data_IF_354466995330
#
_entry.id   IF_354466995330
#
_cell.length_a   1.000
_cell.length_b   1.000
_cell.length_c   1.000
_cell.angle_alpha   90.00
_cell.angle_beta   90.00
_cell.angle_gamma   90.00
#
_symmetry.space_group_name_H-M   'P 1'
#
loop_
_entity.id
_entity.type
_entity.pdbx_description
1 polymer ?
#
# COMPACT_ATOMS: atom_id res chain seq x y z
N UNK A 1 -0.49 23.28 -1.88
CA UNK A 1 -1.52 22.38 -3.19
C UNK A 1 -2.20 21.39 -2.18
N UNK A 2 -3.34 21.73 -1.19
CA UNK A 2 -3.85 21.16 -0.63
C UNK A 2 -5.42 21.13 -0.60
N UNK A 3 -6.02 21.26 -1.93
CA UNK A 3 -7.42 21.76 -2.03
C UNK A 3 -8.33 21.20 -3.08
N UNK A 4 -7.01 20.40 -4.06
CA UNK A 4 -8.15 19.80 -5.27
C UNK A 4 -8.41 18.81 -4.95
N UNK A 5 -8.29 17.97 -4.51
CA UNK A 5 -8.51 16.62 -4.54
C UNK A 5 -10.22 15.97 -4.15
N UNK A 6 -10.95 17.53 -3.08
CA UNK A 6 -12.33 16.96 -2.43
C UNK A 6 -13.32 17.08 -3.69
N UNK A 7 -12.96 18.22 -4.43
CA UNK A 7 -13.67 19.15 -5.59
C UNK A 7 -13.49 18.09 -6.56
N UNK A 8 -12.29 17.87 -7.16
CA UNK A 8 -12.09 17.23 -8.77
C UNK A 8 -12.31 16.17 -8.81
N UNK A 9 -12.53 15.19 -7.81
CA UNK A 9 -12.81 13.59 -7.58
C UNK A 9 -14.43 13.75 -7.80
N UNK A 10 -15.66 14.39 -6.96
CA UNK A 10 -16.76 14.54 -7.05
C UNK A 10 -17.27 15.02 -8.32
N UNK A 11 -16.56 15.88 -9.27
CA UNK A 11 -17.36 16.59 -10.09
C UNK A 11 -16.68 16.74 -11.44
N UNK A 12 -16.29 15.63 -11.98
CA UNK A 12 -15.97 15.06 -13.50
C UNK A 12 -17.09 14.91 -14.16
N UNK A 13 -18.08 16.39 -14.39
CA UNK A 13 -19.03 16.69 -14.88
C UNK A 13 -19.39 16.09 -16.38
N UNK A 14 -20.87 15.27 -16.28
CA UNK A 14 -21.55 15.13 -17.67
C UNK A 14 -21.49 16.46 -18.69
N UNK A 15 -21.88 16.05 -19.66
CA UNK A 15 -22.49 16.67 -20.92
C UNK A 15 -21.43 16.90 -22.30
N UNK A 16 -21.82 16.54 -24.11
CA UNK A 16 -23.27 16.19 -24.33
C UNK A 16 -22.69 15.25 -25.88
N UNK A 17 -23.54 14.91 -26.95
CA UNK A 17 -23.88 14.39 -27.61
C UNK A 17 -22.52 14.19 -28.81
N UNK A 18 -20.97 14.50 -28.27
CA UNK A 18 -19.80 14.42 -29.10
C UNK A 18 -18.42 14.15 -27.55
N UNK A 19 -18.56 13.73 -26.72
CA UNK A 19 -17.50 14.09 -25.92
C UNK A 19 -17.42 12.80 -25.01
N UNK A 20 -15.86 12.55 -24.98
CA UNK A 20 -14.99 10.95 -23.85
C UNK A 20 -15.93 10.86 -22.63
N UNK A 21 -16.36 9.77 -22.20
CA UNK A 21 -17.12 9.53 -21.21
C UNK A 21 -16.82 8.34 -20.32
N UNK A 22 -15.31 8.60 -19.61
CA UNK A 22 -14.49 7.52 -18.77
C UNK A 22 -13.86 8.60 -17.71
N UNK A 23 -14.83 8.66 -16.53
CA UNK A 23 -14.26 9.24 -15.57
C UNK A 23 -12.38 8.26 -15.42
N UNK A 24 -12.19 7.21 -15.62
CA UNK A 24 -10.88 6.81 -15.55
C UNK A 24 -10.48 7.35 -16.83
N UNK A 25 -10.36 7.73 -18.09
CA UNK A 25 -9.73 8.59 -19.04
C UNK A 25 -9.52 10.01 -18.82
N UNK A 26 -10.47 10.73 -18.09
CA UNK A 26 -9.97 11.69 -17.62
C UNK A 26 -9.05 12.16 -16.93
N UNK A 27 -9.30 11.39 -15.50
CA UNK A 27 -8.63 11.33 -14.74
C UNK A 27 -6.95 10.87 -14.85
N UNK A 28 -6.40 9.93 -15.83
CA UNK A 28 -5.46 8.96 -16.77
C UNK A 28 -4.83 10.15 -17.42
N UNK A 29 -6.00 11.27 -18.27
CA UNK A 29 -4.43 11.87 -19.23
C UNK A 29 -4.53 13.26 -18.03
N UNK A 30 -5.34 13.24 -17.33
CA UNK A 30 -4.55 14.28 -16.09
C UNK A 30 -3.33 14.33 -15.40
N UNK A 31 -3.20 12.71 -14.75
CA UNK A 31 -2.46 12.04 -14.19
C UNK A 31 -0.68 11.89 -14.90
N UNK A 32 -0.89 11.94 -15.86
CA UNK A 32 0.30 11.87 -17.65
C UNK A 32 0.32 13.05 -17.19
N UNK A 33 -0.25 14.36 -17.37
CA UNK A 33 0.57 15.52 -17.54
C UNK A 33 1.27 15.60 -16.09
N UNK A 34 0.66 14.99 -14.57
CA UNK A 34 1.53 14.97 -13.62
C UNK A 34 2.41 14.31 -13.48
N UNK A 35 3.31 13.50 -14.43
CA UNK A 35 4.48 12.82 -14.50
C UNK A 35 3.63 11.55 -14.10
N UNK A 36 2.44 10.51 -13.97
CA UNK A 36 2.47 9.34 -13.74
C UNK A 36 2.26 8.66 -15.41
N UNK A 37 2.22 7.50 -14.89
CA UNK A 37 2.38 6.28 -16.26
C UNK A 37 1.55 5.32 -16.21
N UNK A 38 1.18 4.64 -17.50
CA UNK A 38 0.68 3.93 -17.55
C UNK A 38 0.82 2.34 -16.47
N UNK A 39 -0.50 2.24 -15.50
CA UNK A 39 0.13 1.09 -14.12
C UNK A 39 -0.08 -0.44 -15.13
N UNK A 40 0.67 -1.24 -14.90
CA UNK A 40 0.11 -2.58 -15.43
C UNK A 40 -0.35 -3.59 -14.71
N UNK A 41 -0.45 -4.70 -15.31
CA UNK A 41 -1.59 -6.21 -14.58
C UNK A 41 -0.70 -6.73 -16.09
N UNK A 42 -0.04 -8.31 -15.23
CA UNK A 42 0.26 -10.04 -16.18
C UNK A 42 1.13 -9.12 -17.10
N UNK A 43 1.74 -8.10 -17.15
CA UNK A 43 3.03 -7.97 -18.17
C UNK A 43 2.17 -6.64 -19.72
N UNK A 44 0.93 -6.21 -18.84
CA UNK A 44 0.12 -5.34 -20.37
C UNK A 44 -0.37 -3.97 -19.50
N UNK A 45 0.65 -3.20 -20.30
CA UNK A 45 0.23 -1.77 -20.20
C UNK A 45 -1.48 -1.24 -20.23
N UNK A 46 -1.93 -0.94 -18.80
CA UNK A 46 -2.89 0.09 -18.54
C UNK A 46 -3.87 -1.24 -18.13
N UNK A 47 -3.22 -2.44 -17.93
CA UNK A 47 -4.23 -3.50 -17.31
C UNK A 47 -4.69 -3.00 -15.85
N UNK A 48 -4.00 -3.03 -14.92
CA UNK A 48 -4.31 -2.20 -13.57
C UNK A 48 -5.76 -1.95 -13.31
N UNK A 49 -6.76 -2.44 -13.31
CA UNK A 49 -8.30 -2.02 -13.11
C UNK A 49 -8.58 -1.37 -11.72
N UNK A 50 -7.52 -1.59 -10.94
CA UNK A 50 -7.58 -1.03 -9.29
C UNK A 50 -7.21 0.44 -9.15
N UNK A 51 -6.81 1.50 -10.45
CA UNK A 51 -6.37 2.85 -10.69
C UNK A 51 -6.60 3.43 -12.11
N UNK A 52 -6.67 4.75 -11.84
CA UNK A 52 -7.15 5.03 -13.34
C UNK A 52 -5.93 5.21 -13.78
N UNK A 53 -4.57 4.99 -13.58
CA UNK A 53 -3.54 5.19 -14.50
C UNK A 53 -3.42 3.68 -15.67
N UNK A 54 -4.35 2.82 -15.20
CA UNK A 54 -4.85 1.52 -15.96
C UNK A 54 -6.16 2.03 -16.67
N UNK A 55 -7.16 0.81 -16.81
CA UNK A 55 -8.51 0.62 -17.13
C UNK A 55 -9.30 1.13 -15.88
N UNK A 56 -9.06 1.02 -14.97
CA UNK A 56 -9.75 1.20 -13.77
C UNK A 56 -10.51 2.94 -13.64
N UNK A 57 -11.51 3.08 -12.70
CA UNK A 57 -12.10 4.34 -12.41
C UNK A 57 -12.02 4.74 -11.25
N UNK A 58 -11.00 4.35 -10.14
CA UNK A 58 -10.68 4.75 -8.82
C UNK A 58 -9.53 5.56 -8.84
N UNK A 59 -9.48 6.14 -7.70
CA UNK A 59 -8.27 6.80 -6.96
C UNK A 59 -6.73 6.20 -7.29
N UNK A 60 -5.52 7.21 -7.36
CA UNK A 60 -4.68 6.20 -7.89
C UNK A 60 -3.91 5.61 -7.18
N UNK A 61 -2.84 4.22 -7.50
CA UNK A 61 -2.40 3.33 -6.71
C UNK A 61 -1.34 3.60 -5.35
N UNK A 62 -1.40 3.12 -4.68
CA UNK A 62 -0.46 3.44 -3.44
C UNK A 62 1.01 3.83 -3.59
N UNK A 63 1.72 3.80 -4.81
CA UNK A 63 3.26 4.03 -5.77
C UNK A 63 2.93 5.05 -6.42
N UNK A 64 1.54 5.53 -7.00
CA UNK A 64 1.08 6.72 -8.15
C UNK A 64 0.80 7.87 -6.19
N UNK A 65 0.12 7.43 -5.51
CA UNK A 65 -0.25 8.41 -4.93
C UNK A 65 1.27 9.28 -3.77
N UNK A 66 2.67 8.25 -3.57
CA UNK A 66 3.69 8.21 -3.57
C UNK A 66 4.49 9.13 -4.42
N UNK A 67 4.41 8.85 -5.40
CA UNK A 67 5.26 9.79 -6.68
C UNK A 67 4.35 11.26 -6.57
N UNK A 68 3.14 11.32 -6.61
CA UNK A 68 2.52 12.33 -6.37
C UNK A 68 2.64 13.28 -5.22
N UNK A 69 3.37 12.70 -4.16
CA UNK A 69 3.13 13.42 -3.17
C UNK A 69 1.88 13.83 -2.47
N UNK A 70 0.98 13.04 -2.87
CA UNK A 70 -0.45 13.14 -2.34
C UNK A 70 -1.00 12.31 -0.81
N UNK A 71 0.30 11.26 -0.73
CA UNK A 71 0.35 10.42 0.22
C UNK A 71 1.31 10.19 0.90
N UNK A 72 1.64 9.79 2.07
CA UNK A 72 2.93 9.08 2.77
C UNK A 72 2.65 7.48 3.21
N UNK A 73 3.74 7.01 3.29
CA UNK A 73 3.40 5.52 3.97
C UNK A 73 3.52 5.82 5.48
N UNK A 74 3.10 4.45 6.24
CA UNK A 74 3.58 4.48 7.62
C UNK A 74 4.34 3.84 7.99
N UNK A 75 5.05 3.10 7.02
CA UNK A 75 6.38 2.67 7.04
C UNK A 75 7.24 1.99 6.04
N UNK A 76 8.67 2.46 6.18
CA UNK A 76 9.16 2.48 4.80
C UNK A 76 10.54 0.61 5.52
N UNK A 77 10.36 -0.45 4.92
CA UNK A 77 10.83 -1.41 5.56
C UNK A 77 11.84 -1.39 4.36
N UNK A 78 13.05 -1.82 4.90
CA UNK A 78 14.64 -2.35 4.04
C UNK A 78 14.95 -3.17 5.28
N UNK A 79 16.15 -3.45 5.29
CA UNK A 79 16.97 -4.32 5.71
C UNK A 79 17.45 -3.89 7.02
N UNK A 80 18.03 -2.21 6.91
CA UNK A 80 18.03 -2.05 8.18
C UNK A 80 17.15 -1.10 9.12
N UNK A 81 16.23 -1.43 8.71
CA UNK A 81 14.98 -1.17 9.89
C UNK A 81 13.78 -2.04 10.10
N UNK A 82 14.07 -3.52 9.26
CA UNK A 82 12.86 -4.77 9.21
C UNK A 82 13.52 -5.82 9.34
N UNK A 83 13.68 -6.76 10.82
CA UNK A 83 14.28 -7.59 11.02
C UNK A 83 13.68 -8.70 10.32
N UNK A 84 14.21 -9.91 10.05
CA UNK A 84 14.66 -11.03 9.78
C UNK A 84 13.65 -12.14 10.63
N UNK A 85 12.46 -12.69 9.98
CA UNK A 85 11.90 -14.20 10.71
C UNK A 85 11.00 -13.49 11.85
N UNK A 86 10.74 -12.25 12.06
CA UNK A 86 9.75 -12.12 13.20
C UNK A 86 8.98 -11.13 12.35
N UNK A 87 7.61 -11.35 12.76
CA UNK A 87 6.47 -10.39 12.39
C UNK A 87 6.65 -9.42 12.99
N UNK A 88 6.00 -8.39 12.26
CA UNK A 88 5.99 -6.59 12.49
C UNK A 88 4.52 -6.55 12.12
N UNK A 89 3.84 -5.95 12.84
CA UNK A 89 2.21 -5.71 13.21
C UNK A 89 2.01 -4.60 12.49
N UNK A 90 0.98 -3.90 11.70
CA UNK A 90 1.09 -2.53 11.21
C UNK A 90 -0.72 -2.58 11.31
N UNK A 91 -1.44 -1.64 11.57
CA UNK A 91 -2.63 -0.80 11.20
C UNK A 91 -2.86 -0.44 10.23
N UNK A 92 -2.91 -0.68 9.57
CA UNK A 92 -3.03 0.04 7.62
C UNK A 92 -4.82 0.40 7.65
N UNK A 93 -4.33 2.13 7.61
CA UNK A 93 -6.20 2.80 7.43
C UNK A 93 -5.91 2.77 5.68
N UNK A 94 -7.49 2.40 5.30
CA UNK A 94 -7.87 2.41 3.84
C UNK A 94 -7.25 4.19 3.29
N UNK A 95 -6.82 4.22 2.02
CA UNK A 95 -6.27 5.33 1.36
C UNK A 95 -7.30 6.07 1.52
N UNK A 96 -8.47 6.47 1.15
CA UNK A 96 -9.61 7.35 1.17
C UNK A 96 -9.61 7.96 2.28
N UNK A 97 -8.83 7.18 4.09
CA UNK A 97 -9.25 8.03 5.05
C UNK A 97 -8.22 9.45 5.00
N UNK A 98 -7.00 9.69 4.32
CA UNK A 98 -6.19 10.89 4.50
C UNK A 98 -5.18 10.58 3.71
N UNK A 99 -3.78 11.59 3.86
CA UNK A 99 -2.67 11.69 2.82
C UNK A 99 -1.75 10.75 3.58
N UNK A 100 -2.05 10.73 5.17
CA UNK A 100 -0.91 10.41 6.03
C UNK A 100 -0.80 8.76 6.50
N UNK A 101 0.51 8.00 6.29
CA UNK A 101 0.11 7.01 7.06
C UNK A 101 -0.78 5.84 6.46
N UNK A 102 -0.92 5.89 5.05
CA UNK A 102 -2.27 5.18 3.85
C UNK A 102 -1.82 3.83 3.29
N UNK A 103 -0.20 3.49 3.52
CA UNK A 103 0.66 2.29 2.59
C UNK A 103 1.79 2.35 3.29
N UNK A 104 2.57 0.95 3.32
CA UNK A 104 3.40 0.52 3.73
C UNK A 104 4.13 0.26 2.23
N UNK A 105 5.70 1.02 1.87
CA UNK A 105 6.50 0.51 1.23
C UNK A 105 7.84 -0.12 2.08
N UNK A 106 8.64 -1.07 0.86
CA UNK A 106 9.40 -2.01 0.77
C UNK A 106 10.04 -2.05 -0.15
N UNK A 107 11.22 -1.81 0.17
CA UNK A 107 12.58 -1.82 -0.12
C UNK A 107 13.30 -3.20 -0.15
N UNK A 108 13.07 -4.33 -1.01
CA UNK A 108 13.90 -5.45 -0.39
C UNK A 108 15.13 -5.90 -0.68
N UNK A 109 15.92 -4.36 -0.10
CA UNK A 109 17.38 -4.62 -0.45
C UNK A 109 18.35 -6.00 0.09
N UNK A 110 17.62 -6.73 0.67
CA UNK A 110 18.23 -7.90 1.11
C UNK A 110 18.34 -8.93 -0.24
N UNK A 111 17.74 -8.67 -1.09
CA UNK A 111 17.72 -9.34 -2.02
C UNK A 111 19.58 -9.65 -2.96
N UNK A 112 19.66 -8.47 -2.55
CA UNK A 112 21.29 -8.28 -3.07
C UNK A 112 20.82 -7.67 -4.63
N UNK A 113 21.99 -8.26 -5.49
CA UNK A 113 21.78 -8.12 -6.35
C UNK A 113 20.66 -8.19 -7.84
N UNK A 114 19.65 -9.17 -7.15
CA UNK A 114 18.08 -9.37 -7.20
C UNK A 114 17.13 -8.78 -7.00
N UNK A 115 17.48 -7.74 -5.95
CA UNK A 115 16.32 -6.44 -5.51
C UNK A 115 16.30 -5.76 -7.39
N UNK A 116 15.22 -5.97 -7.57
CA UNK A 116 14.59 -4.86 -8.70
C UNK A 116 13.99 -4.24 -8.51
N UNK A 117 12.58 -4.55 -7.63
CA UNK A 117 11.60 -3.41 -7.69
C UNK A 117 11.05 -3.37 -5.86
N UNK A 118 10.42 -2.44 -5.90
CA UNK A 118 9.85 -2.35 -4.94
C UNK A 118 8.56 -2.53 -4.32
N UNK A 119 7.75 -3.04 -3.35
CA UNK A 119 6.58 -3.95 -3.32
C UNK A 119 6.10 -1.85 -1.95
N UNK A 120 4.54 -1.84 -2.49
CA UNK A 120 3.89 -1.45 -2.03
C UNK A 120 2.42 -2.30 -1.28
N UNK A 121 2.06 -2.02 -0.16
CA UNK A 121 0.99 -2.30 0.16
C UNK A 121 0.09 -1.61 0.74
N UNK A 122 -1.46 -1.58 0.54
CA UNK A 122 -2.18 -0.79 0.91
C UNK A 122 -3.60 -1.36 0.98
N UNK A 123 -4.46 -0.81 1.71
CA UNK A 123 -6.11 -1.19 2.35
C UNK A 123 -6.99 -0.45 1.05
N UNK A 124 -7.56 -0.88 0.43
CA UNK A 124 -8.43 -0.45 -0.71
C UNK A 124 -9.44 -0.50 -0.47
N UNK A 125 -10.82 0.77 -0.36
CA UNK A 125 -12.03 0.17 0.30
C UNK A 125 -13.10 1.25 -0.54
N UNK A 126 -13.58 0.92 -1.23
CA UNK A 126 -14.78 1.48 -2.34
C UNK A 126 -15.51 2.83 -1.59
N UNK A 127 -15.20 3.68 -1.50
CA UNK A 127 -15.63 5.03 -0.30
C UNK A 127 -14.78 6.43 -0.78
N UNK A 128 -15.30 7.30 -1.19
CA UNK A 128 -14.89 8.70 -1.74
C UNK A 128 -14.68 8.65 -2.87
N UNK A 129 -13.06 8.92 -3.42
CA UNK A 129 -12.40 9.04 -4.75
C UNK A 129 -12.58 7.62 -5.69
N UNK A 130 -12.41 6.39 -4.51
CA UNK A 130 -12.45 5.12 -4.87
C UNK A 130 -14.21 4.31 -4.77
N UNK A 131 -14.99 5.40 -5.07
CA UNK A 131 -16.77 4.73 -5.32
C UNK A 131 -16.91 4.23 -6.36
N UNK A 132 -16.08 3.97 -7.45
CA UNK A 132 -16.19 3.27 -8.64
C UNK A 132 -15.07 1.93 -8.47
N UNK A 133 -14.08 1.06 -7.14
CA UNK A 133 -13.69 0.54 -7.01
C UNK A 133 -14.42 -0.76 -7.18
N UNK A 134 -13.52 -1.38 -8.04
CA UNK A 134 -14.06 -3.14 -8.18
C UNK A 134 -13.86 -3.67 -7.14
N UNK A 135 -15.05 -4.89 -7.03
CA UNK A 135 -15.07 -5.99 -6.10
C UNK A 135 -13.70 -6.39 -5.68
N UNK A 136 -13.14 -6.71 -6.96
CA UNK A 136 -11.72 -7.07 -7.13
C UNK A 136 -11.25 -6.94 -5.48
N UNK A 137 -10.66 -5.27 -5.79
CA UNK A 137 -9.84 -4.44 -4.80
C UNK A 137 -10.69 -4.11 -3.76
N UNK A 138 -12.19 -4.15 -3.78
CA UNK A 138 -12.83 -3.41 -2.81
C UNK A 138 -12.47 -4.71 -0.94
N UNK A 139 -12.36 -3.39 -0.08
CA UNK A 139 -12.08 -4.13 1.24
C UNK A 139 -10.83 -5.14 1.39
N UNK A 140 -10.09 -4.77 0.11
CA UNK A 140 -8.65 -5.69 0.18
C UNK A 140 -7.45 -5.00 0.28
N UNK A 141 -6.22 -5.57 0.35
CA UNK A 141 -4.91 -5.47 0.82
C UNK A 141 -4.56 -5.90 -0.99
N UNK A 142 -4.29 -4.62 -1.70
CA UNK A 142 -3.78 -3.96 -2.60
C UNK A 142 -1.95 -4.30 -2.69
N UNK A 143 -1.60 -5.41 -3.49
CA UNK A 143 -0.22 -5.39 -3.70
C UNK A 143 0.06 -4.57 -4.74
N UNK A 144 1.01 -3.91 -5.42
CA UNK A 144 1.43 -3.26 -6.43
C UNK A 144 3.11 -3.56 -6.30
N UNK A 145 3.79 -3.38 -7.40
CA UNK A 145 5.28 -3.35 -7.29
C UNK A 145 5.43 -1.93 -8.21
N UNK A 146 6.96 -1.60 -7.98
CA UNK A 146 7.41 -0.61 -8.64
C UNK A 146 8.55 -0.91 -8.82
N UNK A 147 9.45 -0.12 -10.14
CA UNK A 147 10.68 -0.44 -10.72
C UNK A 147 11.69 0.49 -9.36
N UNK A 148 12.72 -0.50 -8.94
CA UNK A 148 13.88 0.36 -7.82
C UNK A 148 14.10 1.28 -8.19
N UNK A 149 14.55 1.42 -9.27
CA UNK A 149 15.58 2.51 -10.18
C UNK A 149 15.28 3.75 -10.35
N UNK A 150 13.82 3.99 -10.94
CA UNK A 150 12.93 4.77 -10.92
C UNK A 150 12.27 5.46 -9.45
N UNK A 151 11.85 4.46 -8.85
CA UNK A 151 10.60 4.96 -7.62
C UNK A 151 11.44 5.01 -6.74
N UNK A 152 12.67 4.85 -6.26
CA UNK A 152 14.03 4.97 -5.07
C UNK A 152 14.20 6.77 -5.05
N UNK A 153 13.94 7.35 -6.35
CA UNK A 153 14.35 8.65 -6.66
C UNK A 153 12.90 9.35 -7.51
N UNK A 154 12.32 9.83 -6.14
CA UNK A 154 10.85 10.37 -6.87
C UNK A 154 11.28 11.66 -7.35
N UNK A 155 12.20 12.10 -8.02
CA UNK A 155 12.71 13.34 -8.71
C UNK A 155 13.67 12.85 -10.25
N UNK A 156 13.50 11.62 -10.04
CA UNK A 156 14.04 10.46 -11.25
C UNK A 156 12.66 10.69 -12.56
N UNK A 157 12.94 11.24 -13.09
CA UNK A 157 11.71 11.09 -14.68
C UNK A 157 12.13 9.76 -15.09
N UNK A 158 10.73 8.86 -15.71
CA UNK A 158 11.11 7.71 -15.90
C UNK A 158 10.18 7.14 -15.99
N UNK A 159 9.17 6.04 -16.35
CA UNK A 159 8.49 5.20 -15.99
C UNK A 159 8.74 4.39 -15.11
N UNK A 160 8.41 4.25 -14.39
CA UNK A 160 8.41 2.65 -12.43
C UNK A 160 7.97 1.72 -13.10
N UNK A 161 7.11 1.71 -13.96
CA UNK A 161 6.49 0.67 -14.19
C UNK A 161 5.37 -0.07 -13.24
N UNK A 162 4.58 0.83 -12.61
CA UNK A 162 4.37 0.08 -11.53
C UNK A 162 3.12 -1.05 -11.44
N UNK A 163 2.86 -2.23 -11.30
CA UNK A 163 2.40 -3.10 -11.71
C UNK A 163 1.70 -3.70 -10.31
N UNK A 164 0.34 -3.92 -10.61
CA UNK A 164 -0.47 -4.54 -9.88
C UNK A 164 -0.12 -6.01 -10.35
N UNK A 165 0.15 -6.55 -8.38
CA UNK A 165 0.55 -7.62 -7.98
C UNK A 165 -0.57 -8.63 -7.70
N UNK A 166 -1.04 -8.43 -6.62
CA UNK A 166 -2.63 -8.97 -6.23
C UNK A 166 -3.23 -7.83 -5.43
N UNK A 167 -4.66 -8.18 -4.95
CA UNK A 167 -5.14 -8.05 -3.71
C UNK A 167 -5.58 -9.21 -3.15
N UNK A 168 -5.47 -9.05 -1.34
CA UNK A 168 -5.13 -10.18 -0.65
C UNK A 168 -6.86 -9.93 0.72
N UNK A 169 -7.24 -11.08 0.41
CA UNK A 169 -8.58 -10.67 1.00
C UNK A 169 -8.28 -10.84 2.61
N UNK A 170 -8.81 -10.16 3.65
CA UNK A 170 -9.18 -9.97 4.88
C UNK A 170 -9.15 -11.10 5.46
N UNK A 171 -8.30 -11.72 6.32
CA UNK A 171 -8.12 -12.94 7.18
C UNK A 171 -7.69 -13.83 6.74
N UNK A 172 -6.39 -13.63 5.71
CA UNK A 172 -5.87 -14.58 5.01
C UNK A 172 -4.40 -14.37 4.56
N UNK A 173 -3.96 -15.08 3.76
CA UNK A 173 -2.13 -14.56 4.05
C UNK A 173 -2.16 -14.97 2.30
N UNK A 174 -0.81 -14.12 2.27
CA UNK A 174 -0.17 -14.60 0.76
C UNK A 174 1.48 -14.23 1.20
N UNK A 175 1.84 -15.08 0.55
CA UNK A 175 3.47 -15.67 0.48
C UNK A 175 3.74 -15.06 -1.29
N UNK A 176 4.89 -14.32 -0.74
CA UNK A 176 6.06 -13.32 -2.18
C UNK A 176 7.39 -13.54 -1.97
N UNK A 177 7.07 -14.51 -2.81
CA UNK A 177 8.29 -15.55 -2.55
C UNK A 177 9.52 -15.22 -3.48
N UNK A 178 9.38 -14.61 -4.32
CA UNK A 178 10.48 -13.39 -4.75
C UNK A 178 11.36 -12.50 -4.07
N UNK A 179 10.35 -11.85 -3.06
CA UNK A 179 10.56 -11.17 -2.41
C UNK A 179 11.28 -11.09 -0.99
N UNK A 180 10.88 -12.83 -0.42
CA UNK A 180 11.09 -13.82 0.33
C UNK A 180 10.32 -12.15 1.85
N UNK A 181 9.13 -12.34 1.07
CA UNK A 181 8.24 -11.71 2.45
C UNK A 181 6.45 -12.81 2.60
N UNK A 182 6.13 -13.28 3.84
CA UNK A 182 5.05 -13.38 3.94
C UNK A 182 4.48 -12.31 4.21
N UNK A 183 2.98 -12.28 4.17
CA UNK A 183 2.17 -10.86 5.11
C UNK A 183 0.78 -11.80 5.15
N UNK A 184 0.28 -11.70 6.28
CA UNK A 184 -0.71 -11.71 6.85
C UNK A 184 -1.65 -10.83 6.88
N UNK A 185 -3.01 -10.89 7.01
CA UNK A 185 -4.13 -10.15 6.90
C UNK A 185 -4.65 -10.17 7.99
N UNK A 186 -5.42 -9.43 8.87
CA UNK A 186 -6.53 -9.58 9.59
C UNK A 186 -7.82 -9.17 9.16
N UNK A 187 -8.49 -8.78 9.95
CA UNK A 187 -10.30 -9.00 9.12
C UNK A 187 -10.22 -7.46 9.51
N UNK A 188 -11.08 -6.61 8.40
CA UNK A 188 -11.30 -5.45 7.99
C UNK A 188 -12.17 -4.89 9.07
N UNK A 189 -11.68 -3.73 9.92
CA UNK A 189 -12.23 -3.62 11.15
C UNK A 189 -12.91 -1.90 10.54
N UNK A 190 -14.43 -2.29 11.43
CA UNK A 190 -15.22 -0.87 10.60
C UNK A 190 -14.71 -0.44 9.26
N UNK A 191 -14.78 -1.55 8.39
CA UNK A 191 -15.17 -1.26 6.60
C UNK A 191 -14.32 -0.59 6.53
N UNK A 192 -13.06 -0.05 7.38
CA UNK A 192 -11.93 1.18 6.97
C UNK A 192 -10.76 0.56 7.47
N UNK A 193 -10.18 -0.42 8.01
CA UNK A 193 -8.76 -0.49 8.93
C UNK A 193 -8.69 -1.97 8.72
N UNK A 194 -7.46 -2.47 8.90
CA UNK A 194 -7.12 -3.98 8.46
C UNK A 194 -5.50 -4.18 9.14
N UNK A 195 -5.27 -4.88 10.42
CA UNK A 195 -4.02 -5.05 10.69
C UNK A 195 -3.43 -6.07 10.03
N UNK A 196 -2.41 -5.63 9.45
CA UNK A 196 -1.36 -6.89 8.80
C UNK A 196 -0.25 -7.46 9.41
N UNK A 197 0.43 -8.49 9.45
CA UNK A 197 1.60 -8.79 10.09
C UNK A 197 2.38 -9.29 8.28
N UNK A 198 3.79 -8.57 8.54
CA UNK A 198 4.66 -8.73 7.28
C UNK A 198 5.94 -9.37 8.27
N UNK A 199 6.33 -10.51 7.54
CA UNK A 199 7.61 -11.27 7.67
C UNK A 199 8.50 -11.22 6.20
N UNK A 200 9.30 -11.00 6.91
CA UNK A 200 11.07 -11.31 5.66
C UNK A 200 11.51 -12.34 6.21
N UNK A 201 11.81 -13.52 5.32
CA UNK A 201 12.70 -15.00 5.80
C UNK A 201 13.48 -15.16 4.58
N UNK A 202 14.03 -15.92 5.00
CA UNK A 202 15.64 -16.44 4.65
C UNK A 202 15.63 -16.67 3.55
N UNK A 203 15.23 -18.30 3.42
CA UNK A 203 15.46 -19.03 2.42
C UNK A 203 13.90 -20.50 2.50
N UNK A 204 14.12 -20.68 4.01
CA UNK A 204 13.35 -22.49 3.99
C UNK A 204 11.69 -21.39 4.02
N UNK A 205 11.45 -20.38 3.96
CA UNK A 205 9.76 -19.61 3.96
C UNK A 205 9.45 -19.03 4.53
N UNK A 206 8.02 -19.29 4.97
CA UNK A 206 7.29 -18.38 6.00
C UNK A 206 7.47 -19.22 7.61
N UNK A 207 8.13 -20.49 7.34
CA UNK A 207 7.98 -21.50 8.96
C UNK A 207 9.10 -20.92 9.65
N UNK A 208 10.04 -20.24 9.47
CA UNK A 208 11.00 -19.24 9.79
C UNK A 208 10.51 -17.91 10.44
N UNK A 209 8.94 -17.37 9.98
CA UNK A 209 9.00 -16.36 10.68
C UNK A 209 8.05 -16.88 12.36
N UNK A 210 8.16 -16.51 13.23
CA UNK A 210 7.92 -16.07 14.58
C UNK A 210 6.61 -14.91 15.20
N UNK A 211 5.92 -14.90 16.02
CA UNK A 211 5.43 -13.82 15.95
C UNK A 211 6.69 -12.84 17.50
N UNK A 212 6.66 -12.05 16.90
CA UNK A 212 7.39 -10.87 17.86
C UNK A 212 6.87 -10.95 19.27
N UNK A 213 8.14 -11.26 20.11
CA UNK A 213 7.97 -11.29 21.56
C UNK A 213 7.10 -9.80 21.57
N UNK A 214 5.96 -8.95 22.38
CA UNK A 214 5.58 -8.15 22.56
C UNK A 214 6.76 -8.00 23.85
N UNK A 215 7.39 -6.73 24.13
CA UNK A 215 7.69 -6.33 25.20
C UNK A 215 7.10 -5.95 26.41
N UNK A 216 7.05 -6.94 27.32
CA UNK A 216 6.00 -6.92 28.22
C UNK A 216 5.72 -5.24 28.62
N UNK A 217 4.34 -5.19 28.64
CA UNK A 217 4.16 -3.87 29.03
C UNK A 217 4.27 -3.59 30.18
N UNK A 218 5.30 -2.47 30.77
CA UNK A 218 5.61 -2.05 32.12
C UNK A 218 4.05 -1.68 32.62
N UNK A 219 3.55 -2.44 33.48
CA UNK A 219 2.35 -2.13 34.39
C UNK A 219 2.93 -2.94 35.36
N UNK A 220 2.43 -1.96 36.37
CA UNK A 220 2.13 -2.43 38.19
C UNK A 220 3.34 -3.46 38.40
N UNK A 221 4.79 -2.89 39.00
CA UNK A 221 5.46 -3.27 39.99
C UNK A 221 5.07 -1.91 40.90
N UNK A 222 4.17 -1.54 41.54
CA UNK A 222 3.57 -1.04 42.58
C UNK A 222 3.91 -2.45 43.57
N UNK A 223 5.33 -1.96 44.82
CA UNK A 223 5.55 -3.08 45.65
C UNK A 223 4.45 -2.27 46.48
N UNK A 224 3.79 -2.87 47.36
CA UNK A 224 3.49 -2.57 48.55
C UNK A 224 4.31 -2.75 49.41
N UNK A 225 5.21 -0.90 50.23
CA UNK A 225 6.42 -0.91 51.11
C UNK A 225 5.63 -1.15 52.20
N UNK A 226 5.67 -2.23 53.08
CA UNK A 226 5.48 -2.24 54.49
C UNK A 226 6.45 -1.88 55.57
N UNK A 227 6.17 -0.40 55.53
CA UNK A 227 7.31 -0.08 56.62
C UNK A 227 6.78 -0.26 58.39
N UNK A 228 7.78 -1.36 58.51
CA UNK A 228 7.49 -1.41 60.27
C UNK A 228 8.82 -0.65 60.60
N UNK A 229 8.22 0.05 61.65
CA UNK A 229 9.64 1.36 62.20
C UNK A 229 9.74 0.53 63.35
N UNK A 230 11.14 -0.31 64.25
CA UNK A 230 11.19 -0.07 65.54
C UNK A 230 12.04 1.01 65.73
#
# INVERSE_FOLDING_TARGET
MRILLTNVVRNVVRTSLQGVYDKGTVMQALLNNAGLYPAWRDGLAYNDLSTAMGFGRSCPSAPELLRLDWASPLALLNSARFASRVYRSYTLPATYLGPTGVMIKIQPDWLGSAYTKNIYLALRVKAAGDSDLAAEFNGKLNVHEADKDVDNDVMRIGDPRISFVRAVDPGSSVLLFNYRLHILTGDLVQGNTMVIKICRFFSAGPNECVEGTSLPSINRLHGEIDAHWD
#
